data_IF_921400731063
#
_entry.id   IF_921400731063
#
_cell.length_a   1.000
_cell.length_b   1.000
_cell.length_c   1.000
_cell.angle_alpha   90.00
_cell.angle_beta   90.00
_cell.angle_gamma   90.00
#
_symmetry.space_group_name_H-M   'P 1'
#
loop_
_entity.id
_entity.type
_entity.pdbx_description
1 polymer ?
#
# COMPACT_ATOMS: atom_id res chain seq x y z
N UNK A 1 -13.14 5.16 5.08
CA UNK A 1 -14.18 4.79 3.74
C UNK A 1 -15.13 3.75 3.77
N UNK A 2 -16.28 4.15 3.07
CA UNK A 2 -17.10 2.93 2.75
C UNK A 2 -16.69 2.21 1.74
N UNK A 3 -17.11 1.48 1.70
CA UNK A 3 -16.58 -0.06 0.57
C UNK A 3 -17.83 -0.63 0.07
N UNK A 4 -18.90 -0.04 -0.13
CA UNK A 4 -19.57 -1.30 -0.64
C UNK A 4 -19.42 -1.14 -2.52
N UNK A 5 -18.79 0.09 -2.76
CA UNK A 5 -18.41 -0.11 -4.62
C UNK A 5 -17.28 -0.40 -4.61
N UNK A 6 -16.12 -1.09 -3.76
CA UNK A 6 -15.02 -1.62 -3.52
C UNK A 6 -15.55 -3.38 -3.73
N UNK A 7 -16.17 -4.17 -3.07
CA UNK A 7 -16.70 -5.32 -3.18
C UNK A 7 -17.01 -5.85 -5.03
N UNK A 8 -17.95 -5.20 -5.60
CA UNK A 8 -17.60 -5.67 -7.22
C UNK A 8 -16.45 -5.89 -8.20
N UNK A 9 -15.55 -4.47 -7.57
CA UNK A 9 -13.92 -4.21 -8.46
C UNK A 9 -13.32 -5.63 -7.75
N UNK A 10 -13.48 -5.36 -6.37
CA UNK A 10 -12.59 -6.62 -6.19
C UNK A 10 -12.66 -8.39 -6.23
N UNK A 11 -13.97 -8.49 -6.86
CA UNK A 11 -15.23 -10.01 -7.28
C UNK A 11 -14.59 -9.99 -8.37
N UNK A 12 -14.65 -8.83 -9.15
CA UNK A 12 -13.91 -9.19 -10.74
C UNK A 12 -12.19 -8.90 -10.74
N UNK A 13 -11.57 -8.09 -9.63
CA UNK A 13 -10.16 -8.60 -10.16
C UNK A 13 -9.79 -9.94 -9.37
N UNK A 14 -10.44 -10.29 -8.32
CA UNK A 14 -10.00 -11.93 -7.99
C UNK A 14 -10.17 -13.08 -9.02
N UNK A 15 -11.23 -12.72 -9.59
CA UNK A 15 -11.72 -13.54 -10.94
C UNK A 15 -10.67 -13.98 -12.25
N UNK A 16 -10.62 -12.34 -12.31
CA UNK A 16 -9.51 -11.69 -13.62
C UNK A 16 -8.03 -12.53 -13.19
N UNK A 17 -7.07 -12.13 -12.55
CA UNK A 17 -6.30 -12.69 -12.09
C UNK A 17 -6.06 -13.94 -10.91
N UNK A 18 -7.24 -14.93 -10.93
CA UNK A 18 -7.70 -16.30 -10.20
C UNK A 18 -6.75 -16.74 -9.57
N UNK A 19 -7.17 -15.55 -8.36
CA UNK A 19 -6.77 -15.41 -6.72
C UNK A 19 -7.10 -17.03 -6.56
N UNK A 20 -6.37 -17.18 -5.61
CA UNK A 20 -6.58 -18.71 -4.75
C UNK A 20 -7.41 -18.70 -3.05
N UNK A 21 -8.57 -18.70 -3.27
CA UNK A 21 -9.05 -18.06 -1.45
C UNK A 21 -8.68 -18.84 -0.65
N UNK A 22 -7.77 -20.19 -0.89
CA UNK A 22 -7.29 -20.89 0.23
C UNK A 22 -6.30 -20.20 0.65
N UNK A 23 -5.18 -19.70 -0.34
CA UNK A 23 -4.16 -19.29 0.01
C UNK A 23 -4.08 -17.93 0.76
N UNK A 24 -5.32 -16.66 0.14
CA UNK A 24 -5.71 -15.36 0.90
C UNK A 24 -6.42 -15.93 2.37
N UNK A 25 -6.92 -17.25 2.27
CA UNK A 25 -7.28 -17.00 4.03
C UNK A 25 -5.93 -18.28 5.02
N UNK A 26 -5.09 -18.63 4.17
CA UNK A 26 -3.76 -18.75 4.92
C UNK A 26 -3.04 -17.57 5.46
N UNK A 27 -3.09 -16.50 4.49
CA UNK A 27 -2.26 -15.37 4.80
C UNK A 27 -3.16 -14.23 5.47
N UNK A 28 -4.72 -14.38 5.95
CA UNK A 28 -5.74 -13.96 6.68
C UNK A 28 -5.00 -14.21 8.41
N UNK A 29 -5.12 -15.83 8.18
CA UNK A 29 -4.70 -16.45 9.32
C UNK A 29 -3.20 -16.04 10.19
N UNK A 30 -2.10 -15.70 8.75
CA UNK A 30 -0.82 -15.38 9.40
C UNK A 30 -0.69 -14.02 10.25
N UNK A 31 -1.68 -13.21 9.69
CA UNK A 31 -1.98 -12.09 9.98
C UNK A 31 -2.27 -12.02 11.65
N UNK A 32 -3.60 -12.91 11.21
CA UNK A 32 -4.12 -12.94 13.07
C UNK A 32 -3.36 -13.62 14.04
N UNK A 33 -2.37 -14.13 13.63
CA UNK A 33 -2.01 -15.09 14.63
C UNK A 33 -0.23 -14.03 15.22
N UNK A 34 0.29 -14.21 14.17
CA UNK A 34 1.76 -13.72 13.99
C UNK A 34 1.88 -11.87 13.91
N UNK A 35 1.02 -11.42 13.87
CA UNK A 35 1.07 -9.86 13.67
C UNK A 35 0.94 -9.32 15.22
N UNK A 36 1.63 -8.53 16.12
CA UNK A 36 0.67 -7.97 17.19
C UNK A 36 0.87 -6.49 16.63
N UNK A 37 -0.09 -5.72 16.05
CA UNK A 37 0.13 -4.53 16.02
C UNK A 37 -0.01 -3.60 17.31
N UNK A 38 1.31 -2.26 17.41
CA UNK A 38 1.51 -1.57 18.56
C UNK A 38 1.98 0.05 18.03
N UNK A 39 2.08 0.51 18.78
CA UNK A 39 1.60 2.46 18.59
C UNK A 39 0.81 3.07 17.92
N UNK A 40 0.31 4.35 17.62
CA UNK A 40 -0.61 5.12 17.15
C UNK A 40 -0.54 5.01 15.69
N UNK A 41 -2.16 4.57 15.04
CA UNK A 41 -2.19 4.92 13.41
C UNK A 41 -2.36 6.67 13.24
N UNK A 42 -1.24 6.97 12.32
CA UNK A 42 -0.95 8.19 12.08
C UNK A 42 -2.53 8.75 11.87
N UNK A 43 -2.70 9.81 12.16
CA UNK A 43 -4.37 10.72 12.17
C UNK A 43 -3.70 11.82 10.78
N UNK A 44 -4.19 11.62 9.97
CA UNK A 44 -4.66 12.43 8.76
C UNK A 44 -5.34 13.86 8.46
N UNK A 45 -6.55 13.45 9.63
CA UNK A 45 -7.48 14.09 9.64
C UNK A 45 -7.25 15.68 9.48
N UNK A 46 -8.10 16.46 8.74
CA UNK A 46 -7.24 18.08 8.15
C UNK A 46 -5.96 18.19 7.67
N UNK A 47 -5.13 17.15 7.47
CA UNK A 47 -3.87 17.02 6.64
C UNK A 47 -3.99 17.09 4.66
N UNK A 48 -3.60 17.73 4.40
CA UNK A 48 -2.82 17.11 2.83
C UNK A 48 -1.75 16.43 3.19
N UNK A 49 -1.83 15.12 2.36
CA UNK A 49 -0.69 14.07 2.26
C UNK A 49 -0.19 13.72 0.78
N UNK A 50 0.75 13.65 0.79
CA UNK A 50 1.49 12.99 -0.95
C UNK A 50 2.05 11.26 -0.69
N UNK A 51 1.00 10.96 -1.55
CA UNK A 51 1.14 9.18 -1.21
C UNK A 51 2.03 8.71 -2.67
N UNK A 52 3.65 7.80 -2.08
CA UNK A 52 4.87 8.18 -3.31
C UNK A 52 4.72 6.94 -3.92
N UNK A 53 4.51 6.72 -5.28
CA UNK A 53 4.30 5.23 -5.83
C UNK A 53 5.97 4.76 -6.58
N UNK A 54 5.89 3.75 -6.76
CA UNK A 54 7.52 2.85 -7.29
C UNK A 54 7.77 3.95 -8.54
N UNK A 55 6.56 4.48 -9.97
CA UNK A 55 7.07 5.12 -10.38
C UNK A 55 7.36 6.50 -10.94
N UNK A 56 8.13 7.13 -9.56
CA UNK A 56 8.77 7.83 -9.41
C UNK A 56 10.33 7.68 -10.58
N UNK A 57 10.56 9.13 -11.23
CA UNK A 57 11.34 9.17 -11.99
C UNK A 57 12.82 9.42 -10.60
N UNK A 58 14.10 9.06 -11.00
CA UNK A 58 15.11 9.55 -10.33
C UNK A 58 15.00 11.14 -10.61
N UNK A 59 15.10 12.09 -11.39
CA UNK A 59 15.12 13.32 -11.74
C UNK A 59 13.46 13.95 -10.62
N UNK A 60 12.50 13.06 -10.84
CA UNK A 60 11.35 14.01 -10.05
C UNK A 60 11.69 14.29 -8.77
N UNK A 61 11.18 15.34 -8.01
CA UNK A 61 11.11 16.10 -6.95
C UNK A 61 9.93 15.30 -5.78
N UNK A 62 9.76 14.64 -5.23
CA UNK A 62 8.85 14.92 -4.34
C UNK A 62 8.24 15.54 -3.65
N UNK A 63 6.57 15.82 -3.62
CA UNK A 63 6.07 17.33 -3.37
C UNK A 63 6.60 17.43 -1.62
N UNK A 64 6.43 18.48 -0.77
CA UNK A 64 6.43 18.88 0.22
C UNK A 64 4.70 18.57 0.71
N UNK A 65 4.94 17.58 2.14
CA UNK A 65 4.17 17.70 3.10
C UNK A 65 4.24 16.15 3.29
N UNK A 66 3.14 15.91 4.01
CA UNK A 66 3.59 14.37 5.05
C UNK A 66 2.83 13.19 3.92
N UNK A 67 4.53 12.68 3.97
CA UNK A 67 4.29 11.73 3.04
C UNK A 67 3.68 9.74 3.69
N UNK A 68 2.99 9.20 2.37
CA UNK A 68 3.22 7.74 2.64
C UNK A 68 4.40 7.09 0.99
N UNK A 69 4.38 6.08 2.01
CA UNK A 69 4.84 5.70 1.21
C UNK A 69 4.79 3.96 0.23
N UNK A 70 4.57 3.37 -0.74
CA UNK A 70 4.42 2.39 -1.21
C UNK A 70 5.05 1.45 -1.09
N UNK A 71 5.70 0.22 -0.51
CA UNK A 71 6.64 -0.69 -0.30
C UNK A 71 7.74 -0.04 -1.27
N UNK A 72 8.54 -0.34 -2.21
CA UNK A 72 9.52 -0.26 -2.89
C UNK A 72 9.92 1.63 -3.09
N UNK A 73 8.73 2.35 -3.05
CA UNK A 73 8.61 3.75 -3.35
C UNK A 73 9.76 4.20 -1.67
N UNK A 74 9.61 3.84 -1.07
CA UNK A 74 10.47 3.83 0.39
C UNK A 74 11.69 4.05 -0.38
N UNK A 75 12.28 3.42 -0.99
CA UNK A 75 13.76 3.85 -1.41
C UNK A 75 13.96 4.94 -2.23
N UNK A 76 12.80 5.84 -3.11
CA UNK A 76 12.82 7.13 -4.12
C UNK A 76 13.02 7.94 -2.77
N UNK A 77 11.92 7.88 -1.23
CA UNK A 77 12.11 9.01 -0.21
C UNK A 77 13.09 8.85 0.30
N UNK A 78 14.36 7.50 0.61
CA UNK A 78 15.21 7.72 1.15
C UNK A 78 16.52 8.41 0.55
N UNK A 79 16.62 8.22 -0.90
CA UNK A 79 17.46 8.88 -2.12
C UNK A 79 17.44 10.09 -1.80
N UNK A 80 16.07 10.77 -1.39
CA UNK A 80 15.99 12.24 -1.53
C UNK A 80 15.85 12.87 -0.05
N UNK A 81 16.26 12.28 0.41
CA UNK A 81 16.50 11.77 2.53
C UNK A 81 15.06 12.58 2.90
N UNK A 82 14.06 12.02 2.24
CA UNK A 82 12.32 12.43 3.02
C UNK A 82 11.76 11.34 3.57
N UNK A 83 11.86 11.24 5.06
CA UNK A 83 11.38 9.95 5.77
C UNK A 83 10.22 10.11 5.26
N UNK A 84 8.98 9.09 4.74
CA UNK A 84 7.27 8.69 5.23
C UNK A 84 7.53 8.75 6.76
N UNK A 85 6.17 9.30 6.59
CA UNK A 85 5.33 9.13 8.03
C UNK A 85 4.57 7.98 7.92
N UNK A 86 3.92 7.08 6.99
CA UNK A 86 3.66 6.00 6.77
C UNK A 86 4.25 4.90 5.67
N UNK A 87 4.50 4.01 6.27
CA UNK A 87 4.87 2.71 4.79
C UNK A 87 3.53 1.90 4.91
N UNK A 88 2.93 1.76 3.39
CA UNK A 88 2.20 0.23 3.26
C UNK A 88 3.05 -0.29 2.42
N UNK A 89 2.96 -1.83 3.01
CA UNK A 89 3.34 -3.02 2.66
C UNK A 89 3.09 -4.24 2.75
N UNK A 90 3.47 -4.79 1.57
CA UNK A 90 3.49 -6.42 1.48
C UNK A 90 4.56 -7.32 1.46
N UNK A 91 5.70 -6.84 1.99
CA UNK A 91 6.94 -7.37 2.30
C UNK A 91 8.10 -7.75 1.17
N UNK A 92 7.45 -7.52 -0.16
CA UNK A 92 8.14 -7.47 -0.81
C UNK A 92 9.53 -6.89 -1.76
N UNK A 93 9.31 -5.69 -1.36
CA UNK A 93 10.24 -4.49 -1.58
C UNK A 93 11.67 -4.47 -0.86
N UNK A 94 12.26 -3.50 -1.03
CA UNK A 94 13.22 -3.45 -0.57
C UNK A 94 13.54 -3.14 1.07
N UNK A 95 14.57 -4.39 1.53
CA UNK A 95 14.43 -4.37 2.87
C UNK A 95 15.57 -3.53 3.98
N UNK A 96 16.23 -3.29 3.28
CA UNK A 96 17.14 -1.92 4.01
C UNK A 96 16.85 -0.68 4.07
N UNK A 97 16.05 -0.81 2.99
CA UNK A 97 15.10 0.71 2.96
C UNK A 97 13.53 0.88 3.69
N UNK A 98 13.01 -0.37 4.08
CA UNK A 98 12.25 -0.65 4.77
C UNK A 98 12.58 -0.22 6.33
N UNK A 99 13.26 -0.96 7.15
CA UNK A 99 14.30 -0.58 7.66
C UNK A 99 15.04 0.59 7.94
N UNK A 100 15.52 1.30 7.58
CA UNK A 100 15.59 3.18 7.67
C UNK A 100 14.32 3.93 7.79
N UNK A 101 13.10 3.22 7.29
CA UNK A 101 12.17 4.17 7.07
C UNK A 101 11.62 3.89 8.99
N UNK A 102 11.66 2.16 9.33
CA UNK A 102 10.90 2.55 10.88
C UNK A 102 11.89 2.15 11.70
N UNK A 103 13.28 2.29 11.30
CA UNK A 103 14.29 2.86 12.31
C UNK A 103 13.90 4.44 12.33
N UNK A 104 13.76 5.27 11.26
CA UNK A 104 13.59 6.88 11.41
C UNK A 104 12.11 6.93 12.08
N UNK A 105 11.39 6.30 12.45
CA UNK A 105 10.24 6.22 13.06
C UNK A 105 8.42 6.69 12.09
N UNK A 106 8.88 5.76 11.11
CA UNK A 106 7.75 5.58 9.95
C UNK A 106 6.70 4.60 10.71
N UNK A 107 5.72 4.90 10.52
CA UNK A 107 4.70 4.10 11.12
C UNK A 107 4.42 2.62 9.48
N UNK A 108 4.31 1.59 10.28
CA UNK A 108 4.36 0.80 9.28
C UNK A 108 2.85 0.16 9.23
N UNK A 109 1.94 0.08 8.14
CA UNK A 109 1.08 -1.07 7.39
C UNK A 109 1.72 -2.29 6.79
N UNK A 110 1.23 -3.63 7.39
CA UNK A 110 1.63 -4.68 6.64
C UNK A 110 0.24 -5.01 5.89
N UNK A 111 0.04 -5.16 4.92
CA UNK A 111 -0.64 -5.94 3.78
C UNK A 111 -0.14 -7.68 3.95
N UNK A 112 -1.25 -8.38 4.06
CA UNK A 112 -1.35 -9.90 3.81
C UNK A 112 -2.55 -10.10 2.47
N UNK A 113 -1.72 -11.23 1.85
CA UNK A 113 -2.51 -11.79 0.57
C UNK A 113 -1.80 -13.19 0.57
N UNK A 114 -2.62 -14.17 -1.06
CA UNK A 114 -2.28 -15.40 -1.08
C UNK A 114 -0.56 -15.54 -1.86
N UNK A 115 0.01 -14.32 -2.50
CA UNK A 115 1.02 -14.92 -2.84
C UNK A 115 2.23 -14.66 -2.11
N UNK A 116 2.22 -13.72 -1.37
CA UNK A 116 3.63 -13.17 -0.20
C UNK A 116 3.35 -13.62 1.26
N UNK A 117 3.16 -15.00 1.00
CA UNK A 117 3.11 -15.76 2.28
C UNK A 117 4.39 -16.58 3.34
N UNK A 118 5.33 -16.47 2.06
CA UNK A 118 6.77 -16.47 2.40
C UNK A 118 7.21 -15.33 2.93
N UNK A 119 6.98 -13.90 2.50
CA UNK A 119 7.40 -12.75 3.29
C UNK A 119 7.08 -12.76 4.41
N UNK A 120 5.59 -12.81 4.38
CA UNK A 120 4.71 -12.74 5.52
C UNK A 120 5.03 -13.76 6.78
N UNK A 121 5.84 -14.74 6.59
CA UNK A 121 6.35 -15.95 7.43
C UNK A 121 7.76 -15.77 7.69
N UNK A 122 8.95 -15.00 6.72
CA UNK A 122 10.03 -14.34 7.34
C UNK A 122 10.11 -13.22 8.15
N UNK A 123 9.21 -12.25 7.74
CA UNK A 123 9.29 -11.08 8.32
C UNK A 123 8.40 -10.37 8.99
N UNK A 124 7.35 -10.81 8.90
CA UNK A 124 5.96 -10.14 10.19
C UNK A 124 6.38 -10.52 11.81
N UNK A 125 6.84 -11.61 11.88
CA UNK A 125 7.09 -11.24 13.13
C UNK A 125 8.38 -10.99 14.01
N UNK A 126 9.03 -10.38 13.11
CA UNK A 126 10.42 -9.67 13.45
C UNK A 126 9.97 -7.60 12.95
N UNK A 127 9.00 -7.76 12.68
CA UNK A 127 8.44 -5.80 12.61
C UNK A 127 6.94 -6.08 13.71
N UNK A 128 7.05 -4.39 14.16
CA UNK A 128 5.94 -4.34 14.62
C UNK A 128 5.06 -3.38 14.01
N UNK A 129 4.36 -3.91 13.35
CA UNK A 129 3.05 -2.63 12.12
C UNK A 129 2.20 -1.85 13.33
N UNK A 130 2.11 -0.99 12.93
CA UNK A 130 1.00 -0.32 13.67
C UNK A 130 -0.65 -0.72 12.85
N UNK A 131 -0.52 -1.52 12.07
CA UNK A 131 -1.74 -2.33 11.96
C UNK A 131 -1.31 -3.15 10.39
N UNK A 132 -2.23 -4.04 10.54
CA UNK A 132 -2.42 -5.26 9.45
C UNK A 132 -3.70 -4.85 8.36
N UNK A 133 -3.75 -5.20 6.98
CA UNK A 133 -4.57 -5.01 6.32
C UNK A 133 -4.88 -6.74 5.44
N UNK A 134 -6.04 -7.06 5.00
CA UNK A 134 -6.03 -8.06 3.97
C UNK A 134 -7.03 -8.11 2.71
N UNK A 135 -7.14 -8.78 2.24
CA UNK A 135 -8.17 -8.73 0.59
C UNK A 135 -9.54 -8.73 1.32
N UNK A 136 -9.44 -8.72 2.17
CA UNK A 136 -11.33 -9.00 3.43
C UNK A 136 -11.16 -8.75 4.63
N UNK A 137 -11.88 -8.40 5.33
CA UNK A 137 -11.61 -7.96 7.22
C UNK A 137 -11.84 -9.40 7.78
N UNK A 138 -11.43 -9.36 8.92
CA UNK A 138 -11.10 -10.30 10.01
C UNK A 138 -10.86 -9.60 11.63
N UNK A 139 -11.25 -10.23 12.31
CA UNK A 139 -10.97 -9.82 13.63
C UNK A 139 -9.25 -9.35 13.94
N UNK A 140 -9.23 -8.36 14.18
CA UNK A 140 -7.72 -7.95 14.14
C UNK A 140 -7.19 -7.29 12.88
N UNK A 141 -8.03 -7.42 11.87
CA UNK A 141 -7.36 -7.34 10.53
C UNK A 141 -8.00 -6.38 9.72
N UNK A 142 -7.23 -5.04 9.43
CA UNK A 142 -8.28 -4.36 8.52
C UNK A 142 -8.60 -4.51 7.48
N UNK A 143 -9.66 -3.90 6.42
CA UNK A 143 -9.62 -4.06 5.34
C UNK A 143 -10.22 -2.52 4.80
N UNK A 144 -9.70 -1.68 3.77
CA UNK A 144 -9.62 -0.06 3.58
C UNK A 144 -9.52 -0.14 1.98
N UNK A 145 -9.86 -1.39 1.26
CA UNK A 145 -9.61 -2.19 -0.17
C UNK A 145 -7.87 -1.98 -0.55
N UNK A 146 -8.35 -1.88 -2.25
CA UNK A 146 -7.19 -1.44 -3.11
C UNK A 146 -6.52 -2.93 -3.18
N UNK A 147 -5.35 -2.84 -4.23
CA UNK A 147 -4.88 -4.07 -5.20
C UNK A 147 -3.47 -4.24 -4.82
N UNK A 148 -2.58 -2.89 -5.48
CA UNK A 148 -1.34 -2.59 -5.46
C UNK A 148 -1.14 -1.91 -3.98
N UNK A 149 0.13 -2.17 -3.27
CA UNK A 149 0.50 -1.14 -2.54
C UNK A 149 0.19 0.94 -2.96
N UNK A 150 0.33 0.92 -3.87
CA UNK A 150 0.30 2.15 -4.19
C UNK A 150 -1.38 2.46 -3.99
N UNK A 151 -1.82 1.94 -4.88
CA UNK A 151 -3.57 2.32 -4.89
C UNK A 151 -4.31 1.56 -3.23
N UNK A 152 -3.35 1.11 -2.40
CA UNK A 152 -3.58 0.75 -1.41
C UNK A 152 -3.15 1.68 -0.28
N UNK A 153 -1.90 2.44 -0.39
CA UNK A 153 -1.65 3.77 0.15
C UNK A 153 -1.79 4.51 0.35
N UNK A 154 -3.14 5.21 -0.95
CA UNK A 154 -4.08 5.85 -1.52
C UNK A 154 -5.53 5.58 0.11
N UNK A 155 -6.21 5.10 -0.31
CA UNK A 155 -6.99 4.34 0.30
C UNK A 155 -6.73 3.98 1.92
N UNK A 156 -5.53 3.70 2.57
CA UNK A 156 -5.25 3.90 3.74
C UNK A 156 -5.22 5.71 3.63
N UNK A 157 -4.48 6.35 3.63
CA UNK A 157 -5.02 7.66 3.28
C UNK A 157 -5.90 8.36 3.76
N UNK A 158 -7.05 8.05 2.97
CA UNK A 158 -8.33 8.63 2.99
C UNK A 158 -9.12 8.12 4.26
N UNK A 159 -8.49 6.83 4.48
CA UNK A 159 -8.95 5.99 5.65
C UNK A 159 -8.75 6.51 7.08
N UNK A 160 -7.91 6.84 7.01
CA UNK A 160 -6.87 7.97 8.15
C UNK A 160 -7.76 9.30 8.72
N UNK A 161 -8.47 9.82 7.43
CA UNK A 161 -8.92 10.76 7.50
C UNK A 161 -8.14 12.00 6.21
N UNK A 162 -7.47 11.94 5.28
CA UNK A 162 -6.24 13.00 4.57
C UNK A 162 -8.19 13.71 4.42
N UNK A 163 -7.41 15.07 4.47
CA UNK A 163 -8.18 15.98 3.52
C UNK A 163 -7.73 16.46 2.38
N UNK A 164 -6.57 15.98 1.98
CA UNK A 164 -6.31 16.04 0.46
C UNK A 164 -5.34 14.72 0.58
N UNK A 165 -5.32 14.49 -1.10
CA UNK A 165 -4.35 13.10 -1.21
C UNK A 165 -3.24 13.62 -2.44
N UNK A 166 -2.63 13.47 -2.64
CA UNK A 166 -1.28 13.96 -3.54
C UNK A 166 -1.09 12.86 -4.23
N UNK A 167 -0.80 12.23 -5.68
CA UNK A 167 0.22 11.52 -5.97
C UNK A 167 1.19 11.74 -6.58
N UNK A 168 2.63 11.15 -6.15
CA UNK A 168 3.95 11.34 -6.83
C UNK A 168 3.85 9.94 -7.41
N UNK A 169 4.78 9.83 -8.76
CA UNK A 169 5.26 8.40 -8.85
C UNK A 169 3.93 7.56 -9.15
N UNK A 170 3.12 8.23 -9.63
CA UNK A 170 1.90 7.21 -9.72
C UNK A 170 1.92 7.43 -11.23
N UNK A 171 2.27 5.75 -11.92
CA UNK A 171 2.37 5.73 -14.19
C UNK A 171 2.05 4.37 -13.84
N UNK A 172 0.98 4.55 -15.10
CA UNK A 172 0.26 3.52 -15.16
C UNK A 172 0.47 2.38 -16.56
N UNK A 173 1.34 3.20 -17.39
CA UNK A 173 1.75 2.73 -18.78
C UNK A 173 3.20 2.20 -19.25
N UNK A 174 4.10 2.74 -17.17
CA UNK A 174 5.52 1.97 -17.74
C UNK A 174 5.56 1.32 -16.07
N UNK A 175 6.65 0.26 -16.14
CA UNK A 175 6.91 -0.10 -15.05
C UNK A 175 7.99 1.40 -14.40
N UNK A 176 7.66 1.09 -13.07
CA UNK A 176 8.54 2.40 -12.39
C UNK A 176 9.84 1.51 -12.15
N UNK A 177 10.90 2.72 -11.72
CA UNK A 177 12.00 2.14 -11.05
C UNK A 177 12.02 1.68 -9.89
N UNK A 178 11.53 2.09 -8.97
CA UNK A 178 11.75 1.35 -7.64
C UNK A 178 10.29 0.38 -7.66
N UNK A 179 10.15 -0.61 -8.47
CA UNK A 179 9.01 -1.88 -8.54
C UNK A 179 9.89 -2.87 -8.18
N UNK A 180 10.95 -2.80 -7.00
CA UNK A 180 11.86 -4.18 -7.29
C UNK A 180 11.98 -5.22 -8.80
N UNK A 181 11.82 -6.42 -8.29
CA UNK A 181 11.62 -7.62 -9.30
C UNK A 181 10.84 -7.78 -9.98
N UNK A 182 9.31 -6.78 -9.80
CA UNK A 182 8.34 -6.99 -10.41
C UNK A 182 7.89 -6.22 -11.90
N UNK A 183 7.68 -6.79 -12.90
CA UNK A 183 8.24 -6.74 -14.19
C UNK A 183 6.78 -7.40 -14.74
N UNK A 184 7.09 -6.99 -16.17
CA UNK A 184 6.34 -7.74 -17.36
C UNK A 184 5.09 -7.53 -17.29
N UNK A 185 4.21 -8.75 -18.43
CA UNK A 185 2.62 -8.20 -18.77
C UNK A 185 1.78 -7.93 -17.36
N UNK A 186 2.16 -9.24 -16.46
CA UNK A 186 1.51 -8.84 -15.05
C UNK A 186 1.35 -7.68 -14.41
N UNK A 187 2.54 -7.33 -14.23
CA UNK A 187 2.78 -6.00 -13.55
C UNK A 187 2.09 -4.94 -14.61
N UNK A 188 1.78 -4.74 -15.68
CA UNK A 188 1.31 -4.04 -16.68
C UNK A 188 -0.72 -3.89 -16.38
N UNK A 189 -0.94 -5.39 -16.10
CA UNK A 189 -2.13 -5.92 -15.96
C UNK A 189 -2.13 -4.87 -14.63
N UNK A 190 -1.83 -5.66 -13.47
CA UNK A 190 -2.02 -5.23 -12.28
C UNK A 190 -1.51 -3.50 -12.00
N UNK A 191 -0.99 -2.51 -12.84
CA UNK A 191 -1.04 -1.59 -13.27
C UNK A 191 -2.20 -0.53 -13.82
N UNK A 192 -2.45 -0.94 -14.67
CA UNK A 192 -3.87 -0.80 -15.24
C UNK A 192 -5.48 -0.78 -14.09
N UNK A 193 -5.32 -1.99 -13.33
CA UNK A 193 -6.09 -2.45 -12.49
C UNK A 193 -5.61 -1.03 -11.16
N UNK A 194 -4.70 -0.89 -10.99
CA UNK A 194 -4.46 -0.08 -10.16
C UNK A 194 -5.14 1.89 -10.60
N UNK A 195 -4.53 1.68 -11.79
CA UNK A 195 -5.53 3.42 -11.74
C UNK A 195 -7.21 2.90 -12.27
N UNK A 196 -7.50 2.05 -12.46
CA UNK A 196 -9.18 1.42 -12.26
C UNK A 196 -9.68 1.93 -11.36
N UNK A 197 -9.01 1.53 -10.38
CA UNK A 197 -9.58 1.52 -8.58
C UNK A 197 -9.22 2.70 -8.23
N UNK A 198 -8.34 3.86 -9.14
CA UNK A 198 -8.15 5.19 -8.08
C UNK A 198 -9.18 6.03 -9.06
N UNK A 199 -9.41 5.64 -10.40
CA UNK A 199 -10.51 6.55 -11.06
C UNK A 199 -11.56 6.14 -10.25
N UNK A 200 -11.88 5.13 -10.11
CA UNK A 200 -13.48 5.04 -9.14
C UNK A 200 -13.29 5.31 -7.28
N UNK A 201 -12.08 5.40 -7.23
CA UNK A 201 -12.01 6.16 -6.13
C UNK A 201 -12.02 7.59 -6.17
N UNK A 202 -11.49 8.39 -7.08
CA UNK A 202 -11.21 9.33 -6.98
C UNK A 202 -12.74 10.59 -7.19
N UNK A 203 -13.73 9.56 -8.34
CA UNK A 203 -15.15 9.92 -8.17
C UNK A 203 -15.88 9.96 -6.80
N UNK A 204 -15.47 9.30 -5.46
CA UNK A 204 -15.88 8.75 -4.64
C UNK A 204 -15.94 9.91 -3.27
N UNK A 205 -14.40 10.09 -3.40
CA UNK A 205 -13.87 10.80 -2.26
C UNK A 205 -13.07 11.99 -3.36
N UNK A 206 -13.78 13.21 -3.06
CA UNK A 206 -13.07 14.69 -3.76
C UNK A 206 -11.67 14.99 -2.90
N UNK A 207 -11.16 13.74 -2.10
CA UNK A 207 -9.91 14.75 -1.57
C UNK A 207 -9.02 13.88 -2.32
N UNK A 208 -9.05 13.10 -3.22
CA UNK A 208 -8.12 12.50 -4.17
C UNK A 208 -7.87 13.13 -5.05
N UNK A 209 -6.66 13.64 -5.43
CA UNK A 209 -6.34 14.64 -6.71
C UNK A 209 -5.46 13.29 -8.04
N UNK A 210 -6.63 13.01 -8.14
CA UNK A 210 -5.80 11.77 -9.63
C UNK A 210 -7.38 12.33 -10.63
#
# INVERSE_FOLDING_TARGET
>A
VKLDWWWPLQARLAREFGHDSRRETVALRMLQRMAHPSGELPRFTGRSVVVVGAGLRPDEVIPSGLLVAADGAVRACREQQRLPVLVVSDLDGYRDDLHWAINGGAALVVHGHGDNLVALGEWLPRLQPVAVTATRPAPGVACWGGFTDGDRAVLTALGFGARRVRLAGFRFDAVGPYSGSSRGRLKQQKLAWAQRILRATAQRYPALEF
#
